data_IF_088518624556
#
_entry.id   IF_088518624556
#
_cell.length_a   1.000
_cell.length_b   1.000
_cell.length_c   1.000
_cell.angle_alpha   90.00
_cell.angle_beta   90.00
_cell.angle_gamma   90.00
#
_symmetry.space_group_name_H-M   'P 1'
#
loop_
_entity.id
_entity.type
_entity.pdbx_description
1 polymer ?
#
# COMPACT_ATOMS: atom_id res chain seq x y z
N UNK A 1 -4.58 -9.46 -14.58
CA UNK A 1 -4.66 -9.38 -13.22
C UNK A 1 -4.44 -8.62 -12.09
N UNK A 2 -4.85 -7.48 -11.77
CA UNK A 2 -3.95 -6.78 -10.30
C UNK A 2 -3.13 -7.56 -9.21
N UNK A 3 -2.12 -7.36 -8.64
CA UNK A 3 -1.75 -7.78 -7.43
C UNK A 3 -2.61 -7.52 -6.44
N UNK A 4 -2.32 -8.79 -5.94
CA UNK A 4 -3.51 -9.10 -4.54
C UNK A 4 -2.61 -8.63 -3.67
N UNK A 5 -3.38 -7.42 -2.53
CA UNK A 5 -2.52 -7.49 -1.46
C UNK A 5 -2.81 -8.03 -0.29
N UNK A 6 -2.05 -8.24 0.95
CA UNK A 6 -2.33 -8.97 1.82
C UNK A 6 -2.84 -8.58 3.13
N UNK A 7 -3.36 -8.79 3.67
CA UNK A 7 -4.12 -7.86 5.36
C UNK A 7 -3.51 -8.17 6.20
N UNK A 8 -3.17 -7.36 6.91
CA UNK A 8 -2.60 -7.42 8.14
C UNK A 8 -3.72 -8.12 9.29
N UNK A 9 -3.00 -9.36 9.60
CA UNK A 9 -3.66 -10.24 11.09
C UNK A 9 -3.10 -9.75 12.02
N UNK A 10 -4.39 -8.72 12.73
CA UNK A 10 -3.84 -8.29 14.34
C UNK A 10 -3.77 -9.13 15.35
N UNK A 11 -4.69 -9.90 15.11
CA UNK A 11 -4.60 -11.41 16.26
C UNK A 11 -3.11 -11.60 16.59
N UNK A 12 -2.67 -12.28 15.63
CA UNK A 12 -1.27 -13.04 15.26
C UNK A 12 -0.30 -12.19 14.92
N UNK A 13 -0.09 -10.79 14.57
CA UNK A 13 0.74 -9.76 14.65
C UNK A 13 0.86 -9.72 16.21
N UNK A 14 2.47 -9.29 16.55
CA UNK A 14 3.06 -8.71 17.82
C UNK A 14 2.90 -7.00 17.59
N UNK A 15 2.82 -6.27 19.16
CA UNK A 15 3.02 -5.11 19.25
C UNK A 15 4.22 -4.45 18.62
N UNK A 16 4.30 -3.55 18.11
CA UNK A 16 4.92 -2.43 17.77
C UNK A 16 5.40 -1.53 18.43
N UNK A 17 4.85 -1.00 19.98
CA UNK A 17 5.29 -0.39 20.59
C UNK A 17 6.45 -0.09 21.23
N UNK A 18 7.04 -1.23 21.38
CA UNK A 18 8.76 -1.44 21.74
C UNK A 18 9.59 -0.83 20.59
N UNK A 19 9.27 -0.55 19.67
CA UNK A 19 10.05 -0.08 18.42
C UNK A 19 9.87 1.47 18.16
N UNK A 20 8.30 1.67 18.24
CA UNK A 20 7.82 3.21 18.33
C UNK A 20 8.35 3.77 19.63
N UNK A 21 8.66 3.31 20.65
CA UNK A 21 9.09 4.34 21.61
C UNK A 21 10.95 3.85 21.59
N UNK A 22 11.50 2.95 21.51
CA UNK A 22 12.74 3.47 20.73
C UNK A 22 13.19 4.29 19.81
N UNK A 23 12.00 4.31 18.67
CA UNK A 23 12.30 5.15 17.84
C UNK A 23 11.79 7.01 18.08
N UNK A 24 11.07 7.23 18.94
CA UNK A 24 10.77 7.77 19.76
C UNK A 24 9.96 8.63 19.10
N UNK A 25 8.93 7.74 18.43
CA UNK A 25 7.78 8.69 17.50
C UNK A 25 6.75 8.92 18.28
N UNK A 26 6.18 10.06 18.10
CA UNK A 26 5.08 10.83 18.71
C UNK A 26 4.05 10.31 18.27
N UNK A 27 3.09 10.64 19.35
CA UNK A 27 1.68 10.12 18.95
C UNK A 27 0.67 10.20 17.75
N UNK A 28 1.04 11.34 16.84
CA UNK A 28 0.22 11.06 15.61
C UNK A 28 1.20 10.09 14.88
N UNK A 29 2.54 9.98 14.64
CA UNK A 29 3.19 8.86 13.95
C UNK A 29 2.31 7.78 14.46
N UNK A 30 2.34 7.58 15.48
CA UNK A 30 1.91 5.95 16.00
C UNK A 30 0.46 6.01 15.72
N UNK A 31 -0.70 6.69 15.80
CA UNK A 31 -1.88 6.72 15.04
C UNK A 31 -1.56 6.47 13.99
N UNK A 32 -0.58 7.11 12.61
CA UNK A 32 -0.64 6.81 11.28
C UNK A 32 -0.16 5.44 11.50
N UNK A 33 0.66 5.04 11.96
CA UNK A 33 1.05 3.13 11.80
C UNK A 33 -0.18 2.47 11.89
N UNK A 34 -1.28 3.06 12.84
CA UNK A 34 -2.32 2.16 13.16
C UNK A 34 -3.57 1.86 12.25
N UNK A 35 -3.16 2.83 11.61
CA UNK A 35 -4.17 3.17 9.88
C UNK A 35 -3.50 2.13 8.86
N UNK A 36 -2.13 1.39 8.97
CA UNK A 36 -1.84 0.63 8.08
C UNK A 36 -2.61 -0.66 8.05
N UNK A 37 -3.08 -1.34 6.73
CA UNK A 37 -3.81 -2.06 6.64
C UNK A 37 -3.47 -3.41 6.27
N UNK A 38 -2.38 -3.29 5.22
CA UNK A 38 -1.26 -4.97 4.59
C UNK A 38 -0.87 -4.30 3.76
N UNK A 39 -0.11 -5.12 3.08
CA UNK A 39 0.93 -4.82 2.12
C UNK A 39 0.49 -5.53 0.67
N UNK A 40 1.44 -5.15 -0.42
CA UNK A 40 1.21 -5.94 -1.49
C UNK A 40 2.70 -5.89 -1.48
N UNK A 41 3.34 -7.41 -1.89
CA UNK A 41 4.75 -8.00 -2.40
C UNK A 41 4.37 -8.56 -3.81
N UNK A 42 5.61 -7.79 -4.59
CA UNK A 42 5.62 -8.29 -6.01
C UNK A 42 7.09 -8.76 -5.60
N UNK A 43 8.02 -10.23 -6.43
CA UNK A 43 8.85 -10.47 -6.00
C UNK A 43 9.24 -10.82 -8.10
N UNK A 44 9.96 -10.60 -8.50
CA UNK A 44 10.80 -10.94 -9.94
C UNK A 44 12.03 -11.42 -9.97
N UNK A 45 12.35 -11.46 -11.26
CA UNK A 45 13.97 -11.71 -11.32
C UNK A 45 14.70 -10.78 -11.19
N UNK A 46 14.26 -9.37 -11.45
CA UNK A 46 15.08 -7.94 -11.44
C UNK A 46 15.21 -7.71 -10.07
N UNK A 47 13.71 -7.36 -9.54
CA UNK A 47 13.10 -6.81 -8.00
C UNK A 47 12.30 -7.04 -7.54
N UNK A 48 12.45 -6.72 -5.97
CA UNK A 48 11.31 -6.70 -4.80
C UNK A 48 10.70 -5.54 -4.52
N UNK A 49 9.72 -5.32 -4.95
CA UNK A 49 8.70 -4.65 -4.47
C UNK A 49 8.06 -4.55 -2.87
N UNK A 50 8.34 -3.85 -2.26
CA UNK A 50 6.98 -3.72 -1.35
C UNK A 50 6.21 -2.63 -1.49
N UNK A 51 5.06 -2.76 -1.45
CA UNK A 51 4.21 -1.53 -0.77
C UNK A 51 3.10 -1.89 0.14
N UNK A 52 3.13 -0.47 1.27
CA UNK A 52 2.20 -0.46 1.99
C UNK A 52 0.93 0.09 2.01
N UNK A 53 0.02 -0.55 2.33
CA UNK A 53 -1.67 0.38 1.88
C UNK A 53 -2.24 0.77 3.59
N UNK A 54 -2.49 2.17 3.58
CA UNK A 54 -3.29 2.45 4.79
C UNK A 54 -4.23 2.94 4.18
N UNK A 55 -5.60 3.34 5.17
CA UNK A 55 -6.90 4.15 5.26
C UNK A 55 -6.54 5.40 4.56
N UNK A 56 -4.96 5.95 5.33
CA UNK A 56 -4.95 7.18 4.71
C UNK A 56 -4.47 7.09 3.17
N UNK A 57 -4.66 8.10 1.79
CA UNK A 57 -4.13 7.73 0.86
C UNK A 57 -3.32 8.69 0.65
N UNK A 58 -2.94 9.74 1.41
CA UNK A 58 -1.04 10.41 1.31
C UNK A 58 -0.27 9.39 2.04
N UNK A 59 -0.52 8.47 3.35
CA UNK A 59 -0.19 7.20 3.46
C UNK A 59 0.09 5.99 2.97
N UNK A 60 1.04 6.22 1.77
CA UNK A 60 1.41 5.09 0.73
C UNK A 60 3.33 5.16 0.74
N UNK A 61 3.53 3.86 1.04
CA UNK A 61 5.03 3.61 1.05
C UNK A 61 4.99 2.69 -0.08
N UNK A 62 5.89 3.10 -1.18
CA UNK A 62 6.48 1.71 -1.77
C UNK A 62 7.84 1.87 -2.19
N UNK A 63 8.49 0.86 -2.38
CA UNK A 63 9.85 0.76 -1.89
C UNK A 63 10.31 -0.44 -3.19
N UNK A 64 11.44 -0.45 -4.08
CA UNK A 64 11.77 -1.42 -5.27
C UNK A 64 12.90 -1.74 -5.25
N UNK A 65 13.51 -2.74 -4.80
CA UNK A 65 14.93 -3.25 -4.76
C UNK A 65 15.75 -4.12 -5.25
N UNK A 66 16.84 -3.66 -5.96
CA UNK A 66 17.04 -4.91 -6.88
C UNK A 66 17.52 -6.25 -6.57
N UNK A 67 17.19 -7.29 -7.07
CA UNK A 67 17.54 -8.39 -6.39
C UNK A 67 18.92 -8.77 -6.73
N UNK A 68 19.88 -8.29 -7.07
CA UNK A 68 21.54 -7.70 -7.22
C UNK A 68 21.88 -7.37 -6.15
N UNK A 69 21.30 -6.59 -4.79
CA UNK A 69 21.82 -6.12 -3.95
C UNK A 69 21.89 -4.61 -3.58
N UNK A 70 22.35 -3.80 -4.98
CA UNK A 70 21.82 -2.56 -5.19
C UNK A 70 21.13 -1.62 -3.96
N UNK A 71 21.97 -0.87 -3.42
CA UNK A 71 21.52 -0.25 -2.74
C UNK A 71 20.28 1.37 -3.33
N UNK A 72 18.94 1.37 -2.65
CA UNK A 72 18.63 2.03 -2.96
C UNK A 72 18.00 3.35 -2.00
N UNK A 73 17.84 4.53 -2.13
CA UNK A 73 17.49 5.85 -1.24
C UNK A 73 15.88 5.86 -1.35
N UNK A 74 15.33 5.97 -0.32
CA UNK A 74 14.14 5.82 0.02
C UNK A 74 13.62 7.37 1.48
N UNK A 75 11.87 7.41 1.30
CA UNK A 75 11.69 8.66 2.59
C UNK A 75 11.76 7.37 3.39
N UNK A 76 12.01 8.38 4.92
CA UNK A 76 12.10 7.82 6.03
C UNK A 76 10.41 6.71 6.16
N UNK A 77 10.17 5.44 6.63
CA UNK A 77 9.13 4.51 7.19
C UNK A 77 7.82 5.65 8.06
N UNK A 78 8.71 6.40 9.29
CA UNK A 78 8.57 7.32 10.65
C UNK A 78 7.60 8.28 10.23
N UNK A 79 7.62 8.70 8.66
CA UNK A 79 7.12 10.28 8.30
C UNK A 79 8.35 11.27 8.73
N UNK A 80 9.31 10.90 9.57
CA UNK A 80 10.39 12.20 9.73
C UNK A 80 10.84 12.66 8.60
N UNK A 81 11.49 13.87 8.53
CA UNK A 81 12.56 14.35 7.27
C UNK A 81 13.40 13.65 7.50
N UNK A 82 14.59 13.68 5.96
CA UNK A 82 15.69 12.50 5.77
C UNK A 82 15.09 11.74 4.92
N UNK A 83 16.01 10.67 4.40
CA UNK A 83 16.21 9.55 3.86
C UNK A 83 16.94 8.34 4.45
N UNK A 84 16.39 7.33 4.60
CA UNK A 84 16.75 5.94 4.42
C UNK A 84 17.45 5.12 3.70
N UNK A 85 18.68 4.72 3.46
CA UNK A 85 19.24 3.92 2.03
C UNK A 85 18.60 2.50 2.73
N UNK A 86 18.51 1.45 1.73
CA UNK A 86 18.31 -0.10 1.51
C UNK A 86 18.43 -0.90 0.80
N UNK A 87 18.62 -2.08 1.15
CA UNK A 87 19.20 -3.18 -0.19
C UNK A 87 18.26 -4.36 0.47
N UNK A 88 18.38 -5.23 -0.94
CA UNK A 88 17.94 -7.08 -0.17
C UNK A 88 18.83 -7.83 -0.06
N UNK A 89 18.81 -8.94 0.53
CA UNK A 89 19.72 -10.09 0.12
C UNK A 89 18.50 -11.13 -0.15
N UNK A 90 18.32 -12.06 -1.43
CA UNK A 90 17.53 -12.92 -1.37
C UNK A 90 17.91 -14.07 -0.51
N UNK A 91 17.05 -14.83 0.28
CA UNK A 91 17.24 -15.67 1.07
C UNK A 91 16.99 -17.14 1.29
N UNK A 92 17.04 -17.74 -0.54
CA UNK A 92 16.07 -18.86 -1.52
C UNK A 92 14.98 -18.65 -1.49
N UNK A 93 13.86 -19.33 -0.62
CA UNK A 93 12.34 -18.44 -0.56
C UNK A 93 11.48 -17.63 0.09
N UNK A 94 12.89 -16.49 0.94
CA UNK A 94 12.78 -16.14 1.48
C UNK A 94 13.76 -14.52 1.33
N UNK A 95 12.97 -13.28 1.41
CA UNK A 95 13.77 -12.06 1.25
C UNK A 95 14.31 -11.16 2.69
N UNK A 96 14.88 -10.87 2.52
CA UNK A 96 15.96 -9.91 3.93
C UNK A 96 15.86 -8.52 3.06
N UNK A 97 15.45 -6.99 3.84
CA UNK A 97 15.83 -6.42 3.70
C UNK A 97 16.28 -5.49 4.55
N UNK A 98 17.22 -5.03 4.64
CA UNK A 98 18.51 -3.98 5.23
C UNK A 98 18.45 -2.71 5.23
N UNK A 99 17.67 -2.46 6.42
CA UNK A 99 17.76 -0.49 6.41
C UNK A 99 18.62 0.11 6.89
N UNK A 100 19.11 1.57 6.35
CA UNK A 100 19.62 2.17 7.11
C UNK A 100 19.17 3.71 7.27
N UNK A 101 19.56 4.77 8.43
CA UNK A 101 18.82 6.49 8.13
C UNK A 101 19.74 7.09 9.04
N UNK A 102 20.02 7.97 8.75
CA UNK A 102 20.87 9.03 9.51
C UNK A 102 19.81 9.88 10.96
N UNK A 103 20.87 10.73 10.81
CA UNK A 103 20.09 11.79 12.14
C UNK A 103 19.30 12.45 11.83
N UNK A 104 18.47 13.61 12.68
CA UNK A 104 18.52 12.72 14.01
C UNK A 104 17.55 11.17 14.54
N UNK A 105 18.06 10.75 15.42
CA UNK A 105 17.86 9.40 15.83
C UNK A 105 17.66 8.57 14.74
N UNK A 106 19.23 8.34 13.90
CA UNK A 106 19.88 7.47 13.16
C UNK A 106 19.49 5.79 13.65
N UNK A 107 19.60 5.01 12.81
CA UNK A 107 19.83 3.72 13.17
C UNK A 107 19.49 2.95 11.88
N UNK A 108 19.23 1.56 12.39
CA UNK A 108 19.44 0.51 11.25
C UNK A 108 18.04 -0.74 11.67
N UNK A 109 17.72 -1.28 10.56
CA UNK A 109 16.53 -2.23 10.76
C UNK A 109 16.65 -3.27 9.83
N UNK A 110 16.05 -4.29 9.79
CA UNK A 110 15.90 -5.74 8.70
C UNK A 110 14.87 -6.20 8.68
N UNK A 111 13.80 -6.44 8.29
CA UNK A 111 12.45 -7.16 7.71
C UNK A 111 12.80 -8.10 7.15
N UNK A 112 12.55 -9.78 7.51
CA UNK A 112 12.72 -10.90 7.12
C UNK A 112 11.37 -11.30 6.52
N UNK A 113 11.15 -11.18 5.18
CA UNK A 113 9.92 -11.69 4.56
C UNK A 113 9.80 -13.16 4.23
N UNK A 114 8.63 -14.12 5.18
CA UNK A 114 9.02 -15.26 5.17
C UNK A 114 7.49 -15.82 4.43
N UNK A 115 7.56 -16.59 3.06
CA UNK A 115 6.08 -16.80 2.84
C UNK A 115 5.57 -18.40 3.85
N UNK A 116 5.22 -18.52 4.26
CA UNK A 116 4.66 -19.80 5.65
C UNK A 116 3.95 -20.21 4.36
N UNK A 117 2.82 -20.00 3.89
CA UNK A 117 2.10 -20.67 3.32
C UNK A 117 1.73 -19.70 1.87
N UNK A 118 0.79 -20.44 1.08
CA UNK A 118 0.47 -19.53 -0.26
C UNK A 118 -0.71 -18.57 0.22
N UNK A 119 -0.81 -18.58 1.16
CA UNK A 119 -1.79 -17.13 1.95
C UNK A 119 -1.34 -17.26 3.21
N UNK A 120 -0.49 -17.09 2.89
CA UNK A 120 0.45 -16.13 4.90
C UNK A 120 1.78 -15.96 4.46
N UNK A 121 1.70 -14.46 5.09
CA UNK A 121 3.37 -13.81 5.19
C UNK A 121 3.53 -13.72 6.37
N UNK A 122 4.67 -13.94 6.99
CA UNK A 122 5.00 -13.64 8.19
C UNK A 122 6.20 -12.49 7.90
N UNK A 123 6.74 -11.37 8.24
CA UNK A 123 7.53 -9.88 8.59
C UNK A 123 7.94 -10.02 9.84
N UNK A 124 9.35 -10.88 10.17
CA UNK A 124 10.37 -10.48 11.10
C UNK A 124 10.91 -9.56 11.12
N UNK A 125 10.72 -8.27 11.80
CA UNK A 125 11.04 -6.99 11.61
C UNK A 125 12.17 -6.98 13.30
N UNK A 126 13.54 -6.10 13.11
CA UNK A 126 14.60 -5.87 13.88
C UNK A 126 14.71 -4.54 14.05
N UNK A 127 14.89 -3.63 14.92
CA UNK A 127 14.97 -2.04 14.69
C UNK A 127 16.15 -1.80 15.90
N UNK A 128 17.29 -1.55 15.47
CA UNK A 128 17.95 -0.80 16.52
C UNK A 128 18.71 0.85 16.33
N UNK A 129 18.42 1.20 17.66
CA UNK A 129 18.32 2.37 17.67
C UNK A 129 19.44 3.05 18.60
N UNK A 130 20.57 3.89 18.84
CA UNK A 130 21.38 4.52 19.88
C UNK A 130 21.98 3.07 20.45
N UNK A 131 22.10 1.90 20.12
CA UNK A 131 22.97 0.30 20.61
C UNK A 131 21.87 -0.20 21.94
N UNK A 132 20.52 -0.22 21.39
CA UNK A 132 19.24 -0.71 21.80
C UNK A 132 18.26 -1.26 20.81
N UNK A 133 17.74 -2.05 20.96
CA UNK A 133 17.18 -3.09 20.18
C UNK A 133 15.22 -3.36 20.19
N UNK A 134 14.62 -3.75 19.38
CA UNK A 134 13.37 -3.73 19.39
C UNK A 134 13.01 -5.11 18.24
N UNK A 135 12.09 -6.02 18.55
CA UNK A 135 11.72 -6.86 17.70
C UNK A 135 10.41 -7.24 17.55
N UNK A 136 9.64 -7.04 16.31
CA UNK A 136 8.57 -8.02 16.60
C UNK A 136 7.84 -8.32 14.33
N UNK A 137 7.34 -9.50 15.11
CA UNK A 137 6.73 -10.11 13.99
C UNK A 137 5.51 -9.41 13.57
N UNK A 138 5.27 -9.30 12.31
CA UNK A 138 4.11 -8.79 11.96
C UNK A 138 3.61 -9.58 10.81
N UNK A 139 2.14 -10.34 10.96
CA UNK A 139 1.44 -11.62 10.12
C UNK A 139 0.44 -10.81 9.35
N UNK A 140 0.79 -11.51 7.82
CA UNK A 140 -0.65 -10.99 6.72
C UNK A 140 -1.11 -12.40 5.97
N UNK A 141 -2.50 -12.22 5.73
CA UNK A 141 -2.91 -13.22 5.17
C UNK A 141 -3.54 -12.50 3.44
N UNK A 142 -3.21 -13.29 3.05
CA UNK A 142 -3.59 -13.12 1.57
C UNK A 142 -5.25 -13.02 1.63
N UNK A 143 -5.97 -11.65 0.76
CA UNK A 143 -6.91 -11.60 0.19
C UNK A 143 -7.85 -12.91 -0.42
N UNK A 144 -9.42 -13.57 0.06
CA UNK A 144 -9.56 -14.23 -0.06
C UNK A 144 -10.23 -14.07 -2.20
N UNK A 145 -9.71 -15.12 -2.93
CA UNK A 145 -10.98 -14.66 -4.04
C UNK A 145 -12.30 -14.39 -4.10
N UNK A 146 -12.51 -13.22 -4.23
CA UNK A 146 -13.62 -13.02 -3.79
C UNK A 146 -14.42 -13.09 -5.36
N UNK A 147 -14.84 -14.03 -5.45
CA UNK A 147 -15.24 -14.87 -6.59
C UNK A 147 -16.59 -13.43 -7.31
N UNK A 148 -16.60 -12.84 -8.27
CA UNK A 148 -16.78 -11.94 -8.57
C UNK A 148 -18.01 -12.88 -9.39
N UNK A 149 -19.14 -12.88 -8.84
CA UNK A 149 -20.60 -13.92 -9.20
C UNK A 149 -20.95 -12.02 -10.06
N UNK A 150 -20.66 -13.01 -11.13
CA UNK A 150 -21.14 -12.49 -12.38
C UNK A 150 -23.26 -12.04 -11.90
N UNK A 151 -23.63 -11.39 -11.63
CA UNK A 151 -24.84 -11.18 -11.32
C UNK A 151 -25.32 -11.74 -12.48
N UNK A 152 -25.77 -12.57 -12.07
CA UNK A 152 -26.78 -13.75 -13.20
C UNK A 152 -28.00 -12.51 -13.93
N UNK A 153 -27.20 -12.47 -15.18
CA UNK A 153 -28.40 -11.77 -15.85
C UNK A 153 -29.89 -12.72 -15.86
N UNK A 154 -30.71 -11.71 -15.26
CA UNK A 154 -32.26 -12.46 -15.18
C UNK A 154 -32.34 -12.32 -17.03
N UNK A 155 -32.36 -12.90 -17.43
CA UNK A 155 -33.21 -12.73 -18.96
C UNK A 155 -34.55 -12.23 -18.74
N UNK A 156 -34.70 -11.12 -18.46
CA UNK A 156 -35.62 -10.49 -19.06
C UNK A 156 -36.24 -10.80 -20.36
N UNK A 157 -37.12 -12.11 -21.08
CA UNK A 157 -37.72 -12.64 -21.89
C UNK A 157 -39.40 -11.27 -21.78
N UNK A 158 -38.97 -10.17 -22.98
CA UNK A 158 -39.88 -9.89 -22.92
C UNK A 158 -40.67 -10.12 -24.58
N UNK A 159 -42.00 -10.54 -24.35
CA UNK A 159 -42.29 -11.08 -25.36
C UNK A 159 -42.75 -9.52 -26.35
N UNK A 160 -42.26 -10.12 -27.63
CA UNK A 160 -42.76 -9.10 -28.95
C UNK A 160 -44.40 -8.71 -29.07
N UNK A 161 -44.41 -6.95 -29.07
CA UNK A 161 -45.57 -6.18 -29.32
C UNK A 161 -45.26 -5.20 -30.03
N UNK A 162 -45.55 -5.48 -31.96
CA UNK A 162 -45.93 -4.60 -32.44
C UNK A 162 -45.83 -3.30 -32.53
N UNK A 163 -44.94 -2.28 -33.75
CA UNK A 163 -45.64 -1.16 -34.52
C UNK A 163 -46.58 -0.44 -33.89
N UNK A 164 -46.89 0.95 -33.82
CA UNK A 164 -47.60 2.24 -34.88
C UNK A 164 -46.95 3.45 -34.57
N UNK A 165 -46.87 4.13 -34.73
CA UNK A 165 -47.10 5.83 -35.21
C UNK A 165 -46.79 6.59 -34.15
N UNK A 166 -46.20 8.30 -34.16
CA UNK A 166 -46.54 8.83 -35.34
C UNK A 166 -45.58 10.10 -34.99
N UNK A 167 -45.73 11.10 -35.42
CA UNK A 167 -45.38 12.15 -35.75
C UNK A 167 -44.94 13.36 -34.82
N UNK A 168 -44.06 13.82 -34.33
CA UNK A 168 -43.87 14.78 -33.15
C UNK A 168 -42.86 15.83 -33.48
N UNK A 169 -43.32 17.08 -34.26
CA UNK A 169 -42.09 18.06 -34.54
C UNK A 169 -42.33 19.44 -33.17
N UNK A 170 -41.43 19.89 -33.24
CA UNK A 170 -41.13 20.60 -32.57
C UNK A 170 -39.45 21.62 -31.46
N UNK A 171 -39.05 22.17 -32.32
CA UNK A 171 -38.71 23.42 -31.87
C UNK A 171 -38.11 24.21 -29.83
N UNK A 172 -37.24 24.72 -30.08
CA UNK A 172 -36.78 25.80 -30.15
C UNK A 172 -35.77 26.13 -29.44
N UNK A 173 -34.51 27.33 -29.90
CA UNK A 173 -34.16 28.07 -29.38
C UNK A 173 -33.42 27.95 -27.76
N UNK A 174 -31.97 28.10 -27.30
CA UNK A 174 -31.01 28.74 -26.21
C UNK A 174 -30.01 28.74 -25.81
N UNK A 175 -29.27 29.96 -27.16
CA UNK A 175 -27.75 29.84 -26.90
C UNK A 175 -28.11 30.96 -25.54
N UNK A 176 -26.98 30.76 -24.45
CA UNK A 176 -26.75 31.88 -24.12
C UNK A 176 -24.93 32.08 -23.55
N UNK A 177 -24.43 33.01 -24.35
CA UNK A 177 -23.04 33.47 -23.65
C UNK A 177 -22.99 33.95 -22.48
N UNK A 178 -21.87 33.49 -21.77
CA UNK A 178 -20.97 33.51 -19.95
C UNK A 178 -19.38 33.93 -21.05
N UNK A 179 -19.09 35.37 -21.01
CA UNK A 179 -17.93 35.78 -20.70
C UNK A 179 -17.64 36.23 -19.64
N UNK A 180 -16.13 36.02 -19.13
CA UNK A 180 -15.39 36.48 -17.99
C UNK A 180 -14.66 35.29 -17.35
N UNK A 181 -13.61 35.63 -17.12
CA UNK A 181 -12.35 36.76 -16.93
C UNK A 181 -11.25 36.69 -16.50
N UNK A 182 -10.22 37.09 -17.20
CA UNK A 182 -8.69 37.31 -16.67
C UNK A 182 -8.50 37.98 -15.10
N UNK A 183 -7.85 37.50 -13.63
CA UNK A 183 -7.59 38.12 -12.91
C UNK A 183 -6.39 37.25 -12.43
N UNK A 184 -4.81 38.02 -12.68
CA UNK A 184 -4.17 37.64 -12.16
C UNK A 184 -3.69 38.52 -10.73
N UNK A 185 -2.84 38.15 -10.03
CA UNK A 185 -1.74 39.06 -8.89
C UNK A 185 -0.71 38.18 -8.49
N UNK A 186 1.01 38.69 -9.00
CA UNK A 186 2.02 38.42 -8.19
C UNK A 186 2.55 36.96 -7.55
#
# INVERSE_FOLDING_TARGET
MGPRGAMQNRQYSQSMEDAMNLMRLNGVVRQAVKLVKGVNIQVDRDNFTFTVFSFISWFKVKEVYPMNGEERHYRRRDLRRGGAMGHVEPQGRNIQVHLRWNDPYGGQGWDHFRLVSEDELHIDSVIEVAGQTARYLTVYNRKPKTRRQKPSGNEATHPASSEVGDDGAGSDRGDHHGVGGAGGKK
#
